data_IF_616707195732
#
_entry.id   IF_616707195732
#
_cell.length_a   1.000
_cell.length_b   1.000
_cell.length_c   1.000
_cell.angle_alpha   90.00
_cell.angle_beta   90.00
_cell.angle_gamma   90.00
#
_symmetry.space_group_name_H-M   'P 1'
#
loop_
_entity.id
_entity.type
_entity.pdbx_description
1 polymer ?
#
# COMPACT_ATOMS: atom_id res chain seq x y z
N UNK A 1 13.91 -23.42 -13.88
CA UNK A 1 15.16 -22.91 -12.41
C UNK A 1 14.52 -22.12 -11.05
N UNK A 2 14.55 -22.64 -10.34
CA UNK A 2 14.72 -22.20 -8.89
C UNK A 2 14.40 -20.33 -8.48
N UNK A 3 13.54 -19.60 -8.69
CA UNK A 3 13.72 -18.24 -8.37
C UNK A 3 14.88 -18.18 -7.09
N UNK A 4 14.81 -19.04 -6.32
CA UNK A 4 15.80 -18.83 -5.04
C UNK A 4 15.19 -18.12 -3.55
N UNK A 5 13.98 -17.52 -4.46
CA UNK A 5 12.90 -17.12 -3.23
C UNK A 5 11.94 -18.18 -2.94
N UNK A 6 11.62 -18.39 -1.43
CA UNK A 6 10.49 -19.52 -0.75
C UNK A 6 9.23 -18.80 -1.61
N UNK A 7 8.05 -20.36 -2.27
CA UNK A 7 7.21 -20.12 -2.36
C UNK A 7 6.92 -19.56 -4.17
N UNK A 8 8.04 -18.33 -4.74
CA UNK A 8 8.06 -17.92 -5.92
C UNK A 8 8.19 -18.92 -7.49
N UNK A 9 7.11 -20.11 -7.49
CA UNK A 9 7.57 -20.35 -8.71
C UNK A 9 7.07 -20.03 -9.60
N UNK A 10 5.95 -19.23 -9.64
CA UNK A 10 5.56 -19.16 -11.24
C UNK A 10 5.32 -17.45 -11.26
N UNK A 11 6.17 -16.57 -12.18
CA UNK A 11 6.55 -15.05 -12.09
C UNK A 11 6.61 -14.95 -13.56
N UNK A 12 6.29 -13.76 -13.97
CA UNK A 12 6.64 -12.75 -14.91
C UNK A 12 8.75 -12.29 -14.61
N UNK A 13 8.79 -12.86 -13.26
CA UNK A 13 10.49 -12.36 -13.59
C UNK A 13 10.94 -13.59 -13.78
N UNK A 14 12.28 -12.89 -14.58
CA UNK A 14 13.38 -13.82 -14.56
C UNK A 14 14.25 -14.62 -13.05
N UNK A 15 14.78 -15.05 -12.81
CA UNK A 15 15.74 -15.41 -11.58
C UNK A 15 16.52 -14.15 -11.23
N UNK A 16 17.02 -13.84 -12.64
CA UNK A 16 17.72 -12.69 -12.65
C UNK A 16 17.43 -11.52 -11.85
N UNK A 17 16.00 -10.99 -12.36
CA UNK A 17 15.48 -10.41 -12.09
C UNK A 17 14.88 -10.17 -10.80
N UNK A 18 14.49 -11.29 -9.96
CA UNK A 18 14.35 -11.54 -8.89
C UNK A 18 15.18 -10.61 -7.80
N UNK A 19 16.78 -10.71 -8.48
CA UNK A 19 17.39 -10.58 -7.27
C UNK A 19 18.56 -9.27 -7.75
N UNK A 20 17.79 -8.41 -8.80
CA UNK A 20 17.76 -6.89 -9.53
C UNK A 20 17.93 -6.29 -8.18
N UNK A 21 18.01 -5.27 -8.19
CA UNK A 21 18.17 -3.72 -7.40
C UNK A 21 16.93 -3.24 -7.15
N UNK A 22 16.21 -3.18 -8.54
CA UNK A 22 15.02 -2.57 -8.14
C UNK A 22 13.94 -3.61 -8.24
N UNK A 23 13.96 -5.39 -8.38
CA UNK A 23 13.31 -5.75 -7.93
C UNK A 23 13.20 -6.66 -6.52
N UNK A 24 14.41 -6.87 -5.87
CA UNK A 24 13.99 -7.73 -4.96
C UNK A 24 13.28 -7.14 -3.77
N UNK A 25 12.72 -5.53 -3.66
CA UNK A 25 12.28 -4.60 -2.81
C UNK A 25 10.86 -5.42 -3.15
N UNK A 26 10.25 -5.62 -4.15
CA UNK A 26 8.90 -5.98 -4.32
C UNK A 26 9.25 -7.73 -3.96
N UNK A 27 10.44 -8.80 -4.61
CA UNK A 27 10.47 -10.09 -4.76
C UNK A 27 10.63 -10.82 -3.19
N UNK A 28 11.34 -9.96 -2.38
CA UNK A 28 11.55 -10.78 -0.96
C UNK A 28 10.48 -10.42 -0.40
N UNK A 29 9.94 -9.61 0.09
CA UNK A 29 8.14 -8.93 0.62
C UNK A 29 7.21 -10.58 -0.04
N UNK A 30 7.36 -10.40 -1.47
CA UNK A 30 6.29 -11.42 -1.61
C UNK A 30 6.73 -13.32 -1.12
N UNK A 31 8.01 -13.09 -1.49
CA UNK A 31 8.75 -14.56 -0.68
C UNK A 31 7.99 -14.71 0.56
N UNK A 32 8.35 -13.57 1.61
CA UNK A 32 8.15 -13.53 2.74
C UNK A 32 6.65 -13.55 3.09
N UNK A 33 5.71 -13.23 2.14
CA UNK A 33 4.59 -13.94 1.98
C UNK A 33 4.13 -15.49 1.95
N UNK A 34 4.61 -15.52 0.81
CA UNK A 34 4.36 -17.03 0.49
C UNK A 34 5.17 -18.24 1.84
N UNK A 35 6.18 -17.68 2.47
CA UNK A 35 6.44 -18.38 3.66
C UNK A 35 5.15 -18.21 5.05
N UNK A 36 4.24 -17.59 4.82
CA UNK A 36 3.91 -16.63 5.92
C UNK A 36 2.15 -17.80 5.31
N UNK A 37 1.86 -17.81 4.32
CA UNK A 37 1.04 -18.88 3.76
C UNK A 37 1.36 -20.30 4.17
N UNK A 38 1.92 -20.75 3.55
CA UNK A 38 2.49 -21.97 3.56
C UNK A 38 2.59 -22.38 5.43
N UNK A 39 3.07 -21.43 5.96
CA UNK A 39 2.86 -21.81 7.83
C UNK A 39 1.90 -21.33 8.56
N UNK A 40 1.01 -21.21 8.07
CA UNK A 40 -0.52 -20.55 8.43
C UNK A 40 -0.21 -19.26 9.37
N UNK A 41 0.97 -18.39 8.95
CA UNK A 41 1.22 -17.07 10.35
C UNK A 41 0.31 -15.87 9.52
N UNK A 42 -0.53 -15.37 10.06
CA UNK A 42 -0.83 -14.22 9.66
C UNK A 42 -0.06 -13.19 9.81
N UNK A 43 -0.66 -12.42 8.90
CA UNK A 43 0.29 -10.53 8.68
C UNK A 43 -0.55 -9.86 9.45
N UNK A 44 -0.23 -8.91 10.36
CA UNK A 44 -0.92 -7.40 11.05
C UNK A 44 -1.74 -6.98 10.01
N UNK A 45 -3.04 -6.67 10.13
CA UNK A 45 -3.94 -5.99 9.43
C UNK A 45 -4.52 -4.90 9.98
N UNK A 46 -3.84 -3.87 9.09
CA UNK A 46 -4.61 -2.29 9.39
C UNK A 46 -6.03 -1.96 8.79
N UNK A 47 -6.96 -1.66 9.70
CA UNK A 47 -8.54 -1.83 8.94
C UNK A 47 -9.21 -0.66 9.21
N UNK A 48 -9.86 -0.21 8.75
CA UNK A 48 -11.14 1.21 9.06
C UNK A 48 -12.31 0.42 9.93
N UNK A 49 -12.49 0.67 11.02
CA UNK A 49 -13.68 -0.29 11.56
C UNK A 49 -14.57 1.18 12.98
N UNK A 50 -15.55 0.88 13.00
CA UNK A 50 -16.43 1.77 14.27
C UNK A 50 -15.90 1.21 15.68
N UNK A 51 -14.69 2.71 16.03
CA UNK A 51 -14.19 2.50 17.49
C UNK A 51 -15.30 3.42 18.60
N UNK A 52 -16.07 3.57 19.16
CA UNK A 52 -16.80 4.04 20.24
C UNK A 52 -17.68 5.09 19.52
N UNK A 53 -18.35 4.27 18.38
CA UNK A 53 -19.44 5.02 17.36
C UNK A 53 -18.84 5.90 16.35
N UNK A 54 -17.77 5.96 16.43
CA UNK A 54 -16.97 6.74 15.46
C UNK A 54 -16.13 5.91 14.51
N UNK A 55 -15.50 6.63 13.26
CA UNK A 55 -14.51 5.51 12.57
C UNK A 55 -13.40 5.96 12.93
N UNK A 56 -12.34 4.93 13.49
CA UNK A 56 -11.42 4.77 12.97
C UNK A 56 -10.21 3.34 13.03
N UNK A 57 -9.22 3.69 13.47
CA UNK A 57 -8.15 2.71 12.91
C UNK A 57 -7.84 1.89 13.79
N UNK A 58 -7.58 0.31 13.66
CA UNK A 58 -7.53 -0.91 14.52
C UNK A 58 -6.62 -1.71 13.51
N UNK A 59 -5.55 -2.09 14.26
CA UNK A 59 -4.78 -3.26 14.09
C UNK A 59 -5.96 -4.80 14.39
N UNK A 60 -5.62 -5.68 14.17
CA UNK A 60 -6.37 -6.91 13.67
C UNK A 60 -4.84 -7.90 13.00
N UNK A 61 -5.47 -9.56 12.98
CA UNK A 61 -4.63 -10.17 11.63
C UNK A 61 -5.20 -10.75 11.01
N UNK A 62 -4.76 -10.63 9.33
CA UNK A 62 -5.52 -11.30 8.81
C UNK A 62 -4.04 -12.65 7.60
N UNK A 63 -4.99 -13.68 7.81
CA UNK A 63 -4.43 -14.82 6.56
C UNK A 63 -3.80 -14.09 5.29
N UNK A 64 -2.72 -14.67 5.14
CA UNK A 64 -2.01 -14.00 3.91
C UNK A 64 -2.45 -14.85 2.39
N UNK A 65 -3.81 -15.72 2.86
CA UNK A 65 -4.43 -16.40 1.85
C UNK A 65 -5.90 -15.39 1.55
N UNK A 66 -6.10 -14.83 2.43
CA UNK A 66 -7.39 -13.67 2.46
C UNK A 66 -6.26 -12.71 1.61
N UNK A 67 -4.98 -12.42 2.09
CA UNK A 67 -4.43 -11.33 1.49
C UNK A 67 -4.17 -11.42 -0.39
N UNK A 68 -3.47 -12.85 -0.77
CA UNK A 68 -3.85 -12.92 -1.82
C UNK A 68 -5.26 -13.44 -2.82
N UNK A 69 -6.13 -13.88 -2.00
CA UNK A 69 -7.76 -14.11 -2.56
C UNK A 69 -7.02 -14.94 -2.85
N UNK A 70 -6.80 -16.43 -2.41
CA UNK A 70 -6.23 -17.51 -3.11
C UNK A 70 -7.14 -18.65 -2.75
N UNK A 71 -8.16 -18.55 -1.69
CA UNK A 71 -8.61 -19.51 -0.99
C UNK A 71 -7.66 -20.79 -0.27
N UNK A 72 -7.94 -22.04 -0.70
CA UNK A 72 -7.59 -22.94 -0.26
C UNK A 72 -5.95 -23.58 -1.16
N UNK A 73 -5.61 -22.22 -2.06
CA UNK A 73 -4.36 -22.63 -2.95
C UNK A 73 -3.23 -22.38 -1.90
N UNK A 74 -2.00 -22.75 -2.36
CA UNK A 74 -0.66 -23.04 -1.85
C UNK A 74 -0.01 -22.05 -2.87
N UNK A 75 1.35 -21.73 -2.36
CA UNK A 75 2.15 -20.50 -2.98
C UNK A 75 2.22 -21.05 -4.63
N UNK A 76 2.79 -22.50 -4.58
CA UNK A 76 3.02 -22.87 -6.13
C UNK A 76 1.50 -23.54 -6.80
N UNK A 77 0.61 -23.35 -6.59
CA UNK A 77 -0.53 -22.97 -7.37
C UNK A 77 -1.20 -21.39 -7.56
N UNK A 78 0.01 -20.45 -7.45
CA UNK A 78 -0.19 -19.02 -7.80
C UNK A 78 1.02 -18.73 -9.01
N UNK A 79 0.48 -17.81 -9.43
CA UNK A 79 1.30 -16.70 -10.34
C UNK A 79 1.11 -15.31 -9.97
N UNK A 80 2.95 -15.00 -9.77
CA UNK A 80 3.17 -13.65 -9.80
C UNK A 80 3.44 -12.73 -10.41
N UNK A 81 2.55 -11.73 -10.95
CA UNK A 81 2.82 -10.96 -11.77
C UNK A 81 3.22 -9.59 -11.15
N UNK A 82 4.53 -9.28 -11.11
CA UNK A 82 5.27 -8.07 -11.00
C UNK A 82 5.35 -6.88 -11.81
N UNK A 83 4.40 -5.89 -11.48
CA UNK A 83 4.63 -4.53 -11.91
C UNK A 83 3.58 -4.68 -13.32
N UNK A 84 2.52 -5.44 -12.90
CA UNK A 84 1.45 -5.91 -14.23
C UNK A 84 0.17 -4.85 -13.88
N UNK A 85 -0.49 -5.13 -14.85
CA UNK A 85 -1.76 -3.94 -14.93
C UNK A 85 -2.62 -5.46 -14.13
N UNK A 86 -3.90 -5.16 -13.42
CA UNK A 86 -5.06 -5.82 -12.42
C UNK A 86 -6.13 -5.69 -13.81
N UNK A 87 -6.34 -6.18 -14.55
CA UNK A 87 -6.68 -6.02 -15.83
C UNK A 87 -8.48 -5.52 -15.49
N UNK A 88 -8.79 -6.51 -14.38
CA UNK A 88 -10.18 -6.27 -14.22
C UNK A 88 -10.54 -4.77 -13.69
N UNK A 89 -9.62 -3.98 -13.15
CA UNK A 89 -9.78 -2.90 -13.60
C UNK A 89 -10.11 -1.98 -14.56
N UNK A 90 -9.50 -2.60 -15.30
CA UNK A 90 -9.68 -1.80 -17.11
C UNK A 90 -10.67 -1.23 -17.52
N UNK A 91 -11.86 -2.17 -16.67
CA UNK A 91 -13.13 -1.85 -16.78
C UNK A 91 -13.76 -0.42 -16.62
N UNK A 92 -12.76 -0.03 -15.69
CA UNK A 92 -13.77 1.59 -14.86
C UNK A 92 -12.84 2.60 -15.42
N UNK A 93 -12.24 2.48 -16.57
CA UNK A 93 -11.11 3.52 -17.27
C UNK A 93 -11.32 3.51 -18.67
N UNK A 94 -11.53 4.16 -19.61
CA UNK A 94 -11.40 4.62 -20.57
C UNK A 94 -10.01 4.90 -21.29
N UNK A 95 -9.04 5.01 -20.48
CA UNK A 95 -7.50 4.77 -20.81
C UNK A 95 -6.93 3.45 -20.38
N UNK A 96 -6.09 3.29 -20.49
CA UNK A 96 -4.87 2.68 -20.38
C UNK A 96 -4.83 2.73 -18.69
N UNK A 97 -4.55 2.18 -17.73
CA UNK A 97 -4.74 1.76 -16.30
C UNK A 97 -3.34 1.68 -15.99
N UNK A 98 -2.39 2.15 -15.38
CA UNK A 98 -1.18 1.77 -14.48
C UNK A 98 -0.96 0.63 -14.11
N UNK A 99 -0.28 -0.31 -14.08
CA UNK A 99 0.53 -1.18 -13.63
C UNK A 99 0.69 -0.75 -11.98
N UNK A 100 0.22 -2.07 -11.36
CA UNK A 100 0.88 -2.05 -9.79
C UNK A 100 2.00 -3.27 -9.11
N UNK A 101 2.32 -2.64 -7.75
CA UNK A 101 3.77 -3.44 -7.81
C UNK A 101 3.63 -5.15 -7.76
N UNK A 102 2.19 -5.98 -7.36
CA UNK A 102 2.15 -7.29 -7.66
C UNK A 102 0.55 -7.59 -8.01
N UNK A 103 0.67 -8.21 -8.99
CA UNK A 103 -0.84 -8.59 -9.46
C UNK A 103 -0.87 -9.98 -9.22
N UNK A 104 -1.69 -11.01 -8.56
CA UNK A 104 -1.56 -12.68 -7.80
C UNK A 104 -2.71 -12.64 -8.87
N UNK A 105 -2.40 -14.21 -9.41
CA UNK A 105 -3.62 -15.21 -10.36
C UNK A 105 -3.34 -16.59 -9.68
N UNK A 106 -4.38 -17.15 -9.94
CA UNK A 106 -3.82 -18.46 -10.12
C UNK A 106 -3.48 -19.37 -11.73
N UNK A 107 -3.28 -20.72 -11.19
CA UNK A 107 -2.22 -20.66 -12.67
C UNK A 107 -3.51 -21.51 -13.84
N UNK A 108 -4.55 -20.96 -14.03
CA UNK A 108 -5.89 -20.96 -15.30
C UNK A 108 -5.42 -19.66 -15.86
N UNK A 109 -4.86 -18.49 -14.95
CA UNK A 109 -5.10 -17.02 -15.56
C UNK A 109 -5.78 -16.06 -14.58
N UNK A 110 -6.57 -16.86 -13.98
CA UNK A 110 -7.59 -15.84 -12.86
C UNK A 110 -7.17 -14.55 -12.26
N UNK A 111 -7.35 -14.24 -12.36
CA UNK A 111 -7.02 -12.42 -11.44
C UNK A 111 -7.23 -12.65 -10.06
N UNK A 112 -6.93 -12.72 -8.85
CA UNK A 112 -7.17 -12.63 -7.87
C UNK A 112 -6.76 -11.80 -6.22
N UNK A 113 -5.93 -11.22 -6.57
CA UNK A 113 -5.73 -9.31 -6.53
C UNK A 113 -4.49 -8.49 -6.66
N UNK A 114 -4.92 -7.44 -6.56
CA UNK A 114 -3.81 -6.61 -6.91
C UNK A 114 -3.06 -5.81 -5.45
N UNK A 115 -1.94 -5.70 -5.31
CA UNK A 115 -1.21 -5.05 -4.17
C UNK A 115 -0.17 -4.60 -4.14
N UNK A 116 -0.07 -3.55 -3.60
CA UNK A 116 0.83 -2.25 -3.40
C UNK A 116 2.28 -3.16 -2.60
N UNK A 117 3.49 -3.34 -3.27
CA UNK A 117 4.52 -3.92 -2.05
C UNK A 117 5.56 -3.19 -1.62
N UNK A 118 5.52 -3.26 -0.23
CA UNK A 118 6.59 -2.00 -0.08
C UNK A 118 7.61 -2.66 1.38
N UNK A 119 8.71 -2.39 0.99
CA UNK A 119 9.84 -2.94 1.70
C UNK A 119 10.36 -1.46 2.45
N UNK A 120 9.92 -1.90 4.04
CA UNK A 120 10.53 -0.18 4.90
C UNK A 120 10.93 -0.39 5.92
N UNK A 121 12.09 0.08 6.46
CA UNK A 121 13.31 0.12 7.71
C UNK A 121 12.21 0.07 8.83
N UNK A 122 12.14 -0.35 9.95
CA UNK A 122 11.63 -0.08 11.51
C UNK A 122 13.19 0.21 12.52
N UNK A 123 13.32 1.08 13.16
CA UNK A 123 12.42 2.42 12.91
C UNK A 123 13.26 3.35 11.47
N UNK A 124 12.13 3.93 11.24
CA UNK A 124 12.83 5.29 10.48
C UNK A 124 13.43 6.47 10.81
N UNK A 125 14.21 7.16 10.51
CA UNK A 125 14.72 8.22 10.83
C UNK A 125 13.81 9.46 11.75
N UNK A 126 12.38 9.59 11.88
CA UNK A 126 11.57 10.25 12.97
C UNK A 126 11.53 9.64 13.88
N UNK A 127 11.96 8.16 14.51
CA UNK A 127 11.50 7.51 15.23
C UNK A 127 12.63 6.82 15.95
N UNK A 128 13.43 7.23 15.39
CA UNK A 128 15.24 6.17 16.07
C UNK A 128 15.43 6.40 17.04
N UNK A 129 15.36 7.84 17.63
CA UNK A 129 15.60 8.08 19.22
C UNK A 129 14.49 7.84 20.07
N UNK A 130 13.41 7.39 19.50
CA UNK A 130 12.48 7.40 20.70
C UNK A 130 12.66 6.03 21.05
N UNK A 131 11.56 5.51 22.42
CA UNK A 131 11.51 3.96 22.28
C UNK A 131 11.29 3.49 21.76
N UNK A 132 11.22 2.18 21.61
CA UNK A 132 11.36 1.07 21.25
C UNK A 132 9.71 1.07 20.26
N UNK A 133 8.62 0.88 21.60
CA UNK A 133 7.45 0.85 21.46
C UNK A 133 6.94 2.33 20.31
N UNK A 134 7.60 3.18 20.51
CA UNK A 134 7.05 4.28 19.83
C UNK A 134 7.76 4.46 17.99
N UNK A 135 8.49 3.30 18.29
CA UNK A 135 9.19 3.21 16.88
C UNK A 135 8.17 2.89 15.70
N UNK A 136 8.30 3.70 14.35
CA UNK A 136 7.17 3.47 13.17
C UNK A 136 8.36 3.69 11.78
N UNK A 137 7.65 3.42 10.92
CA UNK A 137 8.50 3.24 9.20
C UNK A 137 7.81 4.14 8.47
N UNK A 138 8.92 4.43 7.59
CA UNK A 138 8.66 5.73 6.26
C UNK A 138 8.32 5.05 5.13
N UNK A 139 6.86 5.33 4.86
CA UNK A 139 6.06 4.93 3.42
C UNK A 139 6.10 6.06 2.15
N UNK A 140 6.54 6.05 1.10
CA UNK A 140 6.43 6.38 0.30
C UNK A 140 5.41 5.66 -1.12
N UNK A 141 4.37 6.62 -1.24
CA UNK A 141 3.20 6.11 -2.23
C UNK A 141 3.50 7.06 -3.43
N UNK A 142 3.00 5.57 -4.76
CA UNK A 142 3.05 6.55 -6.32
C UNK A 142 1.26 6.58 -6.32
N UNK A 143 1.17 7.51 -7.61
CA UNK A 143 -0.09 7.75 -7.84
C UNK A 143 -0.83 6.58 -8.34
N UNK A 144 -0.40 5.49 -9.13
CA UNK A 144 -0.73 4.29 -9.10
C UNK A 144 -1.71 4.14 -8.25
N UNK A 145 -0.88 3.78 -6.87
CA UNK A 145 -1.58 2.97 -5.98
C UNK A 145 -2.48 4.00 -5.62
N UNK A 146 -3.05 5.50 -5.27
CA UNK A 146 -4.22 5.82 -5.16
C UNK A 146 -5.11 5.83 -6.24
N UNK A 147 -4.88 5.19 -7.00
CA UNK A 147 -6.03 5.24 -8.49
C UNK A 147 -6.48 3.53 -8.38
N UNK A 148 -5.84 2.16 -7.75
CA UNK A 148 -5.97 1.63 -7.72
C UNK A 148 -6.96 1.49 -5.94
N UNK A 149 -6.23 2.23 -5.00
CA UNK A 149 -7.51 2.11 -4.02
C UNK A 149 -8.51 2.77 -4.29
N UNK A 150 -9.28 4.21 -5.04
CA UNK A 150 -10.41 4.57 -5.73
C UNK A 150 -10.82 3.31 -6.43
N UNK A 151 -10.58 2.23 -7.65
CA UNK A 151 -11.07 1.51 -8.24
C UNK A 151 -11.02 0.76 -7.62
N UNK A 152 -10.60 0.26 -6.50
CA UNK A 152 -10.77 -0.97 -5.41
C UNK A 152 -11.79 -0.79 -5.01
N UNK A 153 -12.06 0.51 -3.88
CA UNK A 153 -13.35 0.49 -3.34
C UNK A 153 -14.63 0.55 -4.06
N UNK A 154 -14.91 1.17 -5.36
CA UNK A 154 -15.20 1.82 -6.39
C UNK A 154 -15.95 0.03 -6.79
N UNK A 155 -14.97 -0.58 -6.88
CA UNK A 155 -14.95 -2.22 -7.43
C UNK A 155 -16.00 -3.44 -6.20
N UNK A 156 -15.91 -2.68 -5.18
CA UNK A 156 -16.52 -3.37 -3.75
C UNK A 156 -18.20 -3.21 -3.83
N UNK A 157 -18.51 -1.78 -4.33
CA UNK A 157 -19.63 -1.39 -3.63
C UNK A 157 -20.46 -0.71 -5.22
N UNK A 158 -19.94 -1.14 -6.52
CA UNK A 158 -20.54 -0.86 -7.80
C UNK A 158 -22.10 -1.21 -7.94
N UNK A 159 -22.59 -2.04 -7.36
CA UNK A 159 -24.23 -2.44 -7.40
C UNK A 159 -24.94 -1.32 -6.43
N UNK A 160 -23.97 -0.62 -5.56
CA UNK A 160 -24.54 0.73 -4.86
C UNK A 160 -24.25 2.05 -5.63
N UNK A 161 -24.25 1.49 -6.87
CA UNK A 161 -23.56 3.07 -7.55
C UNK A 161 -24.37 4.00 -7.44
N UNK A 162 -25.82 4.17 -7.48
CA UNK A 162 -26.64 5.23 -6.80
C UNK A 162 -26.14 5.92 -5.59
N UNK A 163 -26.33 4.93 -4.87
CA UNK A 163 -26.07 5.43 -3.74
C UNK A 163 -24.68 6.38 -3.34
N UNK A 164 -24.01 5.79 -3.62
CA UNK A 164 -22.45 6.43 -3.47
C UNK A 164 -22.67 8.03 -4.64
N UNK A 165 -23.47 8.00 -5.42
CA UNK A 165 -23.96 8.93 -6.42
C UNK A 165 -24.14 10.47 -5.47
N UNK A 166 -25.07 9.79 -4.74
CA UNK A 166 -25.78 10.39 -3.48
C UNK A 166 -24.94 10.96 -2.86
N UNK A 167 -24.03 10.47 -2.13
CA UNK A 167 -23.00 10.64 -0.96
C UNK A 167 -22.05 12.16 -1.26
N UNK A 168 -21.78 11.89 -2.80
CA UNK A 168 -20.80 12.82 -3.33
C UNK A 168 -21.21 13.98 -4.08
N UNK A 169 -22.40 13.95 -4.68
CA UNK A 169 -23.50 14.96 -5.18
C UNK A 169 -22.86 16.49 -4.81
N UNK A 170 -23.21 16.77 -3.71
CA UNK A 170 -23.12 17.96 -3.58
C UNK A 170 -21.90 18.62 -3.56
N UNK A 171 -21.04 17.88 -2.71
CA UNK A 171 -19.89 17.72 -2.83
C UNK A 171 -19.04 18.31 -4.34
N UNK A 172 -19.17 17.31 -4.99
CA UNK A 172 -18.65 17.15 -6.15
C UNK A 172 -18.96 18.06 -7.67
N UNK A 173 -20.39 18.30 -7.59
CA UNK A 173 -20.98 18.72 -8.65
C UNK A 173 -20.86 20.34 -8.50
N UNK A 174 -20.37 20.72 -7.27
CA UNK A 174 -20.40 22.31 -7.27
C UNK A 174 -19.16 23.03 -7.79
N UNK A 175 -18.07 22.11 -7.83
CA UNK A 175 -16.96 21.99 -8.41
C UNK A 175 -16.81 22.05 -10.06
N UNK A 176 -16.79 23.33 -10.71
CA UNK A 176 -16.72 23.38 -11.79
C UNK A 176 -15.38 23.21 -12.59
N UNK A 177 -14.06 23.51 -11.51
CA UNK A 177 -12.42 23.23 -12.46
C UNK A 177 -11.97 22.84 -11.37
N UNK A 178 -12.14 21.31 -11.82
CA UNK A 178 -10.69 20.82 -10.80
C UNK A 178 -9.89 20.70 -10.94
N UNK A 179 -9.18 21.39 -12.06
CA UNK A 179 -7.25 21.86 -12.14
C UNK A 179 -7.61 22.84 -11.45
N UNK A 180 -8.30 23.87 -10.68
CA UNK A 180 -8.38 25.08 -9.87
C UNK A 180 -8.12 24.95 -8.52
N UNK A 181 -6.83 25.09 -7.95
CA UNK A 181 -6.39 25.07 -6.62
C UNK A 181 -7.67 25.76 -5.85
N UNK A 182 -7.85 26.82 -6.06
CA UNK A 182 -8.51 27.58 -4.95
C UNK A 182 -9.93 27.01 -5.10
N UNK A 183 -10.48 26.70 -6.10
CA UNK A 183 -11.68 26.29 -6.08
C UNK A 183 -12.19 24.75 -5.29
N UNK A 184 -11.21 23.67 -5.32
CA UNK A 184 -10.97 22.42 -4.96
C UNK A 184 -10.41 22.79 -3.46
N UNK A 185 -9.70 23.65 -3.11
CA UNK A 185 -9.29 24.00 -1.66
C UNK A 185 -10.53 23.85 -0.75
N UNK A 186 -10.91 25.53 -1.46
CA UNK A 186 -12.33 25.41 -0.89
C UNK A 186 -13.81 24.73 -0.60
N UNK A 187 -13.17 23.60 -0.90
CA UNK A 187 -14.56 22.31 -1.17
C UNK A 187 -13.65 21.12 -0.38
N UNK A 188 -12.45 21.32 0.24
CA UNK A 188 -11.81 20.03 1.10
C UNK A 188 -12.75 19.29 2.21
N UNK A 189 -13.13 20.63 2.73
CA UNK A 189 -14.31 20.18 4.03
C UNK A 189 -15.55 19.85 3.54
N UNK A 190 -16.06 19.70 2.37
CA UNK A 190 -17.23 19.05 2.26
C UNK A 190 -16.74 17.51 1.41
N UNK A 191 -15.44 17.43 0.37
CA UNK A 191 -15.30 16.21 -0.14
C UNK A 191 -14.41 15.13 1.44
N UNK A 192 -14.10 15.93 2.08
CA UNK A 192 -13.62 14.80 3.56
C UNK A 192 -14.71 14.34 3.99
N UNK A 193 -15.96 15.35 4.55
CA UNK A 193 -16.99 14.44 4.45
C UNK A 193 -17.37 13.68 4.12
N UNK A 194 -18.08 13.78 2.89
CA UNK A 194 -18.71 13.00 1.81
C UNK A 194 -17.82 11.33 1.68
N UNK A 195 -16.14 11.34 1.79
CA UNK A 195 -15.49 10.50 1.95
C UNK A 195 -15.68 9.42 3.19
N UNK A 196 -15.81 10.50 4.58
CA UNK A 196 -16.30 10.07 5.48
C UNK A 196 -17.66 9.02 5.68
N UNK A 197 -18.58 9.99 5.02
CA UNK A 197 -19.68 8.98 4.93
C UNK A 197 -19.75 8.12 4.16
N UNK A 198 -19.27 7.99 3.19
CA UNK A 198 -19.28 6.58 2.37
C UNK A 198 -18.33 5.88 3.00
N UNK A 199 -17.15 6.28 3.61
CA UNK A 199 -16.74 5.48 4.41
C UNK A 199 -17.04 4.40 5.55
N UNK A 200 -18.34 5.64 6.31
CA UNK A 200 -18.99 4.51 7.56
C UNK A 200 -20.00 4.02 6.98
N UNK A 201 -20.69 4.05 5.68
CA UNK A 201 -21.47 3.04 5.49
C UNK A 201 -20.87 1.42 4.82
N UNK A 202 -19.71 1.89 3.84
CA UNK A 202 -18.96 0.63 3.47
C UNK A 202 -18.05 0.18 3.99
N UNK A 203 -17.59 0.36 5.34
CA UNK A 203 -16.50 -0.09 5.67
C UNK A 203 -16.15 -1.43 5.52
N UNK A 204 -17.10 -1.96 5.63
CA UNK A 204 -16.71 -3.72 5.38
C UNK A 204 -16.61 -4.31 4.44
N UNK A 205 -16.62 -3.52 3.24
CA UNK A 205 -16.37 -3.54 2.02
C UNK A 205 -14.41 -3.44 1.95
N UNK A 206 -14.38 -3.33 2.66
CA UNK A 206 -12.59 -2.77 2.44
C UNK A 206 -11.93 -3.95 2.33
N UNK A 207 -11.10 -4.08 1.61
CA UNK A 207 -10.36 -5.13 0.90
C UNK A 207 -8.61 -4.67 1.13
N UNK A 208 -7.58 -5.53 1.33
CA UNK A 208 -6.34 -5.81 1.52
C UNK A 208 -5.70 -5.00 -0.15
N UNK A 209 -4.80 -3.82 0.40
CA UNK A 209 -4.52 -3.20 -1.03
C UNK A 209 -3.22 -3.17 -1.04
N UNK A 210 -2.52 -2.82 0.27
CA UNK A 210 -0.91 -2.37 0.42
C UNK A 210 -0.20 -3.84 1.50
N UNK A 211 1.08 -4.05 0.89
CA UNK A 211 1.65 -5.16 1.49
C UNK A 211 2.82 -4.38 1.86
N UNK A 212 3.36 -4.02 3.20
CA UNK A 212 4.34 -3.33 4.06
C UNK A 212 5.13 -4.51 4.61
N UNK A 213 6.34 -5.27 4.30
CA UNK A 213 7.10 -5.96 4.69
C UNK A 213 8.08 -4.82 5.40
N UNK A 214 8.12 -5.23 6.89
CA UNK A 214 9.34 -4.66 7.48
C UNK A 214 10.36 -5.43 8.07
N UNK A 215 11.41 -4.21 8.16
CA UNK A 215 12.76 -5.09 8.35
C UNK A 215 13.26 -4.16 9.80
N UNK A 216 12.99 -4.93 10.78
CA UNK A 216 13.83 -4.02 11.99
C UNK A 216 14.90 -4.20 12.12
N UNK A 217 15.62 -3.28 12.35
CA UNK A 217 16.96 -3.43 12.92
C UNK A 217 17.58 -3.03 14.61
N UNK A 218 18.71 -3.10 15.02
CA UNK A 218 19.23 -2.34 16.24
C UNK A 218 19.18 -0.85 16.22
N UNK A 219 18.25 -0.53 16.52
CA UNK A 219 18.06 0.89 16.27
C UNK A 219 18.33 1.51 15.06
N UNK A 220 19.41 2.56 14.59
CA UNK A 220 20.25 3.17 13.69
C UNK A 220 21.52 2.03 13.13
N UNK A 221 21.66 1.38 13.85
CA UNK A 221 22.43 0.10 13.01
C UNK A 221 22.50 -0.40 11.76
N UNK A 222 23.41 -0.90 10.82
CA UNK A 222 22.30 -1.77 9.87
C UNK A 222 21.94 -3.16 10.24
N UNK A 223 22.16 -3.27 11.66
CA UNK A 223 22.30 -4.99 11.63
C UNK A 223 21.12 -4.98 12.59
N UNK A 224 20.44 -6.28 11.58
CA UNK A 224 18.79 -6.81 12.08
C UNK A 224 18.95 -7.13 13.66
N UNK A 225 17.67 -6.84 14.28
CA UNK A 225 17.16 -7.49 15.86
C UNK A 225 17.43 -8.77 15.41
N UNK A 226 16.96 -9.30 16.44
CA UNK A 226 16.80 -11.10 16.86
C UNK A 226 15.28 -11.20 16.24
N UNK A 227 14.01 -10.41 16.66
CA UNK A 227 12.78 -10.71 15.73
C UNK A 227 13.04 -9.42 15.12
N UNK A 228 12.86 -9.72 13.59
CA UNK A 228 13.11 -8.65 12.21
C UNK A 228 12.34 -8.69 11.31
N UNK A 229 11.37 -9.63 11.06
CA UNK A 229 10.93 -9.18 9.72
C UNK A 229 9.04 -9.50 10.32
N UNK A 230 8.12 -8.81 9.64
CA UNK A 230 6.51 -8.62 9.88
C UNK A 230 6.10 -8.32 8.46
N UNK A 231 4.70 -8.69 8.13
CA UNK A 231 3.99 -7.69 7.46
C UNK A 231 2.86 -7.27 7.85
N UNK A 232 2.74 -6.25 7.48
CA UNK A 232 1.47 -5.47 7.36
C UNK A 232 0.70 -5.09 6.57
N UNK A 233 -0.20 -5.21 6.45
CA UNK A 233 -1.40 -5.54 5.65
C UNK A 233 -2.16 -3.92 5.67
N UNK A 234 -2.43 -3.10 4.89
CA UNK A 234 -3.72 -2.12 5.07
C UNK A 234 -4.18 -2.32 3.80
N UNK A 235 -5.56 -2.85 4.43
CA UNK A 235 -6.86 -2.29 3.65
C UNK A 235 -7.04 -0.95 2.45
N UNK A 236 -7.47 -0.70 1.62
CA UNK A 236 -7.97 0.16 1.06
C UNK A 236 -8.46 1.41 1.63
N UNK A 237 -9.24 1.44 2.46
CA UNK A 237 -9.99 2.07 3.70
C UNK A 237 -8.76 2.70 4.57
N UNK A 238 -7.96 1.34 5.27
CA UNK A 238 -7.19 2.33 5.91
C UNK A 238 -5.89 3.24 5.64
N UNK A 239 -5.77 2.76 4.35
CA UNK A 239 -4.40 3.20 3.22
C UNK A 239 -4.96 4.49 3.35
N UNK A 240 -6.10 5.07 3.11
CA UNK A 240 -6.61 6.35 2.27
C UNK A 240 -6.67 7.19 3.84
N UNK A 241 -6.92 6.77 5.15
CA UNK A 241 -7.19 7.67 6.49
C UNK A 241 -5.59 8.59 6.64
N UNK A 242 -3.77 8.21 5.55
CA UNK A 242 -3.30 8.13 5.71
C UNK A 242 -3.09 9.71 4.66
N UNK A 243 -3.97 10.05 3.87
CA UNK A 243 -3.89 11.20 3.15
C UNK A 243 -5.56 11.93 3.49
N UNK A 244 -6.11 11.10 3.85
CA UNK A 244 -7.77 12.05 4.18
C UNK A 244 -7.49 12.80 5.55
N UNK A 245 -7.03 12.33 6.71
CA UNK A 245 -6.83 12.80 7.97
C UNK A 245 -5.93 13.94 7.87
N UNK A 246 -4.85 14.33 6.74
CA UNK A 246 -4.18 15.16 7.08
C UNK A 246 -4.79 16.37 5.41
N UNK A 247 -5.87 16.76 5.16
CA UNK A 247 -6.82 17.00 4.28
C UNK A 247 -7.85 18.20 4.72
N UNK A 248 -7.93 18.49 6.10
CA UNK A 248 -8.75 18.74 6.71
C UNK A 248 -8.28 19.80 7.40
N UNK A 249 -7.08 20.61 7.05
CA UNK A 249 -5.67 21.26 8.16
C UNK A 249 -6.10 22.67 8.11
N UNK A 250 -6.91 23.43 7.18
CA UNK A 250 -7.55 24.52 7.04
C UNK A 250 -6.66 25.24 6.20
N UNK A 251 -5.70 24.63 5.24
CA UNK A 251 -4.70 25.03 4.40
C UNK A 251 -5.16 25.72 3.27
N UNK A 252 -4.67 27.30 3.03
CA UNK A 252 -4.98 27.88 1.48
C UNK A 252 -4.60 27.77 0.47
N UNK A 253 -3.66 26.68 0.71
CA UNK A 253 -3.39 25.80 -1.01
C UNK A 253 -3.30 24.32 -0.64
N UNK A 254 -3.62 23.99 -2.06
CA UNK A 254 -3.54 22.53 -2.17
C UNK A 254 -2.00 22.19 -1.48
N UNK A 255 -2.29 20.83 -0.17
CA UNK A 255 -1.44 19.98 -0.39
C UNK A 255 -1.26 18.29 -0.92
N UNK A 256 -0.39 17.86 -1.09
CA UNK A 256 -0.50 16.34 -1.26
C UNK A 256 -1.13 15.53 -1.00
N UNK A 257 -1.88 15.48 0.45
CA UNK A 257 -2.77 15.35 1.15
C UNK A 257 -4.12 15.11 0.46
N UNK A 258 -4.48 17.03 0.61
CA UNK A 258 -5.58 17.64 0.23
C UNK A 258 -6.33 16.54 -1.19
N UNK A 259 -4.99 17.20 -2.05
CA UNK A 259 -4.88 16.59 -3.84
C UNK A 259 -5.32 15.19 -3.81
N UNK A 260 -4.67 13.91 -2.94
CA UNK A 260 -5.34 12.49 -2.96
C UNK A 260 -6.13 12.67 -2.56
N UNK A 261 -6.83 13.19 -1.48
CA UNK A 261 -8.21 12.94 -1.21
C UNK A 261 -9.12 13.62 -2.01
N UNK A 262 -9.37 14.70 -2.87
CA UNK A 262 -9.79 15.30 -3.65
C UNK A 262 -9.58 14.45 -5.12
N UNK A 263 -9.06 13.99 -5.07
CA UNK A 263 -8.82 12.65 -6.61
C UNK A 263 -9.75 11.47 -5.81
N UNK A 264 -9.68 10.73 -4.79
CA UNK A 264 -10.35 10.01 -4.39
C UNK A 264 -11.70 10.23 -4.21
N UNK A 265 -12.08 11.50 -3.56
CA UNK A 265 -13.40 11.81 -4.33
C UNK A 265 -14.01 11.82 -5.71
N UNK A 266 -13.59 12.76 -6.61
CA UNK A 266 -13.84 12.77 -7.88
C UNK A 266 -13.66 11.20 -8.76
N UNK A 267 -12.63 10.63 -8.21
CA UNK A 267 -12.73 8.83 -8.85
C UNK A 267 -14.15 8.43 -8.34
N UNK A 268 -14.82 8.47 -6.99
CA UNK A 268 -15.62 7.61 -6.60
C UNK A 268 -16.84 8.40 -7.20
N UNK A 269 -17.15 9.49 -7.59
CA UNK A 269 -18.11 10.26 -7.73
C UNK A 269 -18.27 10.20 -8.97
N UNK A 270 -17.47 10.16 -10.29
CA UNK A 270 -17.38 10.21 -11.47
C UNK A 270 -17.79 8.49 -11.95
N UNK A 271 -17.26 7.50 -11.35
CA UNK A 271 -17.70 5.87 -11.45
C UNK A 271 -18.72 6.02 -11.22
N UNK A 272 -19.27 6.81 -9.65
CA UNK A 272 -20.88 6.48 -9.60
C UNK A 272 -21.35 6.41 -10.41
N UNK A 273 -21.46 7.81 -11.17
CA UNK A 273 -21.97 8.37 -12.29
C UNK A 273 -22.39 8.01 -13.57
N UNK A 274 -21.28 7.22 -14.02
CA UNK A 274 -21.11 6.49 -15.37
C UNK A 274 -20.41 4.86 -15.40
N UNK A 275 -20.12 4.48 -14.21
CA UNK A 275 -19.14 3.10 -13.69
C UNK A 275 -17.82 3.37 -14.94
N UNK A 276 -17.39 3.79 -15.29
CA UNK A 276 -16.31 4.67 -15.93
C UNK A 276 -15.57 6.05 -16.23
N UNK A 277 -14.70 6.26 -15.93
CA UNK A 277 -13.61 7.57 -15.65
C UNK A 277 -12.65 7.63 -16.73
N UNK A 278 -12.11 8.95 -16.95
CA UNK A 278 -10.71 9.02 -17.58
C UNK A 278 -9.67 9.65 -16.30
N UNK A 279 -9.14 8.06 -16.02
CA UNK A 279 -8.58 8.04 -14.90
C UNK A 279 -7.03 9.42 -15.16
N UNK A 280 -6.77 8.98 -15.83
CA UNK A 280 -5.33 10.01 -17.02
C UNK A 280 -5.61 11.59 -16.57
N UNK A 281 -6.48 11.75 -17.19
CA UNK A 281 -7.32 13.21 -16.53
C UNK A 281 -7.66 13.77 -15.54
N UNK A 282 -7.90 12.75 -14.56
CA UNK A 282 -8.07 13.11 -13.14
C UNK A 282 -6.56 13.37 -12.66
N UNK A 283 -5.64 12.86 -12.81
CA UNK A 283 -4.54 12.63 -12.08
C UNK A 283 -3.79 13.89 -12.59
N UNK A 284 -3.83 14.00 -14.12
CA UNK A 284 -3.17 14.83 -14.87
C UNK A 284 -3.62 16.01 -14.41
N UNK A 285 -4.84 16.18 -14.53
CA UNK A 285 -5.61 17.66 -14.01
C UNK A 285 -5.46 18.31 -12.97
N UNK A 286 -5.68 17.54 -11.76
CA UNK A 286 -5.58 18.07 -10.73
C UNK A 286 -4.10 17.77 -9.91
N UNK A 287 -3.41 18.15 -10.91
CA UNK A 287 -1.21 18.53 -10.56
C UNK A 287 -1.35 19.37 -9.29
N UNK A 288 -1.67 20.38 -9.82
CA UNK A 288 -1.34 21.64 -9.21
C UNK A 288 -0.22 22.33 -8.72
N UNK A 289 0.37 21.77 -10.05
CA UNK A 289 1.97 22.73 -9.84
C UNK A 289 3.13 21.66 -9.47
N UNK A 290 1.96 20.59 -9.07
CA UNK A 290 3.26 19.37 -7.79
C UNK A 290 3.84 18.54 -8.65
N UNK A 291 5.14 18.07 -8.23
CA UNK A 291 5.33 16.23 -9.21
C UNK A 291 4.81 15.93 -8.95
N UNK A 292 4.67 14.89 -9.96
CA UNK A 292 3.32 14.04 -10.39
C UNK A 292 3.71 12.06 -9.50
N UNK A 293 5.28 11.99 -9.96
CA UNK A 293 6.00 10.94 -9.35
C UNK A 293 6.33 10.09 -8.35
N UNK A 294 5.75 11.37 -6.90
CA UNK A 294 4.95 10.39 -5.90
C UNK A 294 4.09 11.39 -5.08
N UNK A 295 2.95 10.77 -4.95
CA UNK A 295 2.01 11.34 -4.36
C UNK A 295 2.03 11.71 -2.67
N UNK A 296 2.39 11.08 -2.25
CA UNK A 296 2.57 11.56 -0.82
C UNK A 296 3.58 10.48 -0.14
N UNK A 297 4.51 11.22 0.95
CA UNK A 297 4.77 10.08 1.85
C UNK A 297 4.22 10.32 3.40
N UNK A 298 4.88 9.35 4.34
CA UNK A 298 4.22 9.31 5.47
C UNK A 298 5.33 8.73 6.36
N UNK A 299 6.14 9.56 7.24
CA UNK A 299 7.30 9.56 8.16
C UNK A 299 6.71 8.33 9.41
N UNK A 300 7.82 7.29 9.89
CA UNK A 300 7.53 6.59 11.35
C UNK A 300 6.53 7.40 12.22
N UNK A 301 6.57 8.56 12.64
CA UNK A 301 5.96 9.29 13.36
C UNK A 301 4.33 9.50 13.46
N UNK A 302 3.56 9.76 12.26
CA UNK A 302 2.31 9.60 11.21
C UNK A 302 2.08 7.68 11.56
N UNK A 303 2.95 7.23 10.58
CA UNK A 303 2.69 5.92 10.53
C UNK A 303 2.36 5.37 11.53
N UNK A 304 3.21 5.69 12.86
CA UNK A 304 2.75 4.79 14.18
C UNK A 304 1.58 5.08 14.77
N UNK A 305 0.74 5.91 14.70
CA UNK A 305 -0.65 6.99 15.12
C UNK A 305 -1.47 5.39 13.94
N UNK A 306 -1.58 4.85 13.19
CA UNK A 306 -2.48 3.96 12.65
C UNK A 306 -1.65 2.58 12.80
N UNK A 307 -0.62 2.10 12.96
CA UNK A 307 -0.14 1.03 13.04
C UNK A 307 0.40 0.81 14.71
N UNK A 308 -0.92 0.33 15.57
CA UNK A 308 -0.74 0.16 16.66
C UNK A 308 -0.92 -1.17 17.49
N UNK A 309 0.53 -2.31 16.94
CA UNK A 309 0.66 -3.58 17.06
C UNK A 309 2.08 -3.91 17.91
N UNK A 310 1.68 -5.19 19.22
CA UNK A 310 3.02 -5.51 19.72
C UNK A 310 3.88 -5.77 18.72
N UNK A 311 3.63 -6.41 17.48
CA UNK A 311 4.29 -6.62 16.21
C UNK A 311 5.26 -5.80 15.71
N UNK A 312 4.82 -4.77 16.38
CA UNK A 312 5.95 -3.44 15.56
C UNK A 312 7.14 -3.67 16.72
N UNK A 313 6.64 -3.88 17.82
CA UNK A 313 7.79 -3.90 19.05
C UNK A 313 8.74 -5.04 18.96
N UNK A 314 7.44 -6.28 18.92
CA UNK A 314 8.68 -7.68 18.29
C UNK A 314 7.94 -8.12 17.10
N UNK A 315 8.77 -7.83 15.81
CA UNK A 315 8.29 -8.81 14.57
C UNK A 315 7.72 -10.36 14.92
N UNK A 316 6.83 -10.88 14.31
CA UNK A 316 6.65 -12.29 14.40
C UNK A 316 7.98 -13.17 13.92
N UNK A 317 8.29 -13.14 12.82
CA UNK A 317 9.51 -13.49 12.14
C UNK A 317 10.95 -12.75 12.71
N UNK A 318 11.99 -14.02 13.03
CA UNK A 318 13.41 -14.06 13.37
C UNK A 318 13.98 -13.54 12.38
N UNK A 319 14.94 -13.25 12.65
CA UNK A 319 16.32 -12.16 11.43
C UNK A 319 17.25 -13.76 10.92
N UNK A 320 16.86 -14.96 11.52
CA UNK A 320 17.40 -16.41 11.08
C UNK A 320 16.50 -16.77 9.80
N UNK A 321 15.24 -16.45 9.27
CA UNK A 321 13.80 -16.97 9.07
C UNK A 321 14.39 -16.46 7.04
N UNK A 322 15.38 -15.54 7.45
CA UNK A 322 15.78 -15.32 5.82
C UNK A 322 17.24 -16.52 5.19
N UNK A 323 17.19 -17.39 6.06
CA UNK A 323 18.24 -18.50 5.44
C UNK A 323 16.98 -19.73 5.18
N UNK A 324 15.48 -19.92 5.05
CA UNK A 324 14.63 -20.10 4.70
C UNK A 324 13.71 -19.49 3.86
N UNK A 325 13.86 -18.25 3.86
CA UNK A 325 13.21 -17.49 2.39
C UNK A 325 13.81 -17.69 1.41
N UNK A 326 15.44 -17.48 1.61
CA UNK A 326 16.63 -17.39 0.82
C UNK A 326 16.80 -18.63 0.73
N UNK A 327 16.98 -19.14 -0.78
CA UNK A 327 18.05 -20.56 -0.75
C UNK A 327 19.45 -20.46 -0.90
N UNK A 328 19.99 -21.34 -0.20
CA UNK A 328 21.67 -20.99 0.24
C UNK A 328 22.11 -21.02 -1.13
N UNK A 329 23.25 -20.01 -1.19
CA UNK A 329 23.97 -19.60 -2.62
C UNK A 329 23.37 -18.28 -2.86
N UNK A 330 21.90 -17.63 -2.92
CA UNK A 330 21.56 -16.93 -4.03
C UNK A 330 21.44 -15.63 -3.35
N UNK A 331 21.87 -15.41 -2.11
CA UNK A 331 22.16 -13.92 -1.37
C UNK A 331 22.79 -13.22 -1.95
N UNK A 332 24.21 -14.32 -2.74
CA UNK A 332 25.40 -13.44 -3.41
C UNK A 332 24.93 -12.59 -4.88
N UNK A 333 23.88 -13.26 -5.01
CA UNK A 333 23.20 -12.80 -6.51
C UNK A 333 22.56 -11.41 -6.17
N UNK A 334 22.22 -11.01 -4.84
CA UNK A 334 22.24 -9.20 -4.23
C UNK A 334 23.51 -8.23 -5.29
N UNK A 335 23.56 -7.86 -6.00
CA UNK A 335 24.53 -6.78 -6.29
C UNK A 335 24.40 -5.53 -5.19
N UNK A 336 24.32 -5.31 -4.02
CA UNK A 336 23.70 -4.12 -3.35
C UNK A 336 24.12 -2.78 -3.64
N UNK A 337 23.85 -1.56 -3.98
CA UNK A 337 24.18 -0.36 -4.93
C UNK A 337 25.06 -0.19 -3.20
N UNK A 338 26.39 -0.33 -3.87
CA UNK A 338 28.15 0.42 -3.24
C UNK A 338 27.92 1.57 -2.54
N UNK A 339 26.78 2.21 -1.57
CA UNK A 339 26.71 3.17 -0.93
C UNK A 339 27.95 3.90 -0.07
N UNK A 340 28.70 4.89 -0.74
CA UNK A 340 29.57 5.12 0.16
C UNK A 340 29.58 5.63 1.62
N UNK A 341 28.45 6.23 1.88
CA UNK A 341 27.78 6.55 3.41
C UNK A 341 28.26 4.76 4.19
N UNK A 342 27.46 3.56 3.52
CA UNK A 342 27.60 2.69 4.54
C UNK A 342 28.72 1.72 3.92
N UNK A 343 29.78 1.96 3.19
CA UNK A 343 31.20 1.96 3.21
C UNK A 343 31.80 2.25 3.80
N UNK A 344 32.14 3.47 4.66
CA UNK A 344 32.67 4.07 5.87
C UNK A 344 31.84 3.80 6.99
N UNK A 345 30.53 3.69 6.89
CA UNK A 345 29.89 3.05 8.45
C UNK A 345 31.29 1.45 8.40
N UNK A 346 30.71 0.93 7.81
CA UNK A 346 31.64 -0.86 8.07
C UNK A 346 33.17 -0.66 7.89
N UNK A 347 33.68 0.31 7.35
CA UNK A 347 35.01 0.39 7.59
C UNK A 347 35.95 1.04 8.77
N UNK A 348 34.99 2.00 9.17
CA UNK A 348 35.73 2.95 10.25
C UNK A 348 35.09 2.70 11.09
N UNK A 349 33.75 2.21 11.91
CA UNK A 349 33.32 1.50 13.09
C UNK A 349 34.01 0.46 13.44
N UNK A 350 34.67 0.07 12.64
CA UNK A 350 35.66 -2.01 13.09
C UNK A 350 36.67 -1.31 14.46
#
# INVERSE_FOLDING_TARGET
MSSGLFGIEHSNRTVTDHWGKNCFNSSYPTATACYMLEHNIPAVYIKLAHVNGKLGIVADEIPISQVFNSGAKSSNELFFSFESVFEPYQRYSFDAIDGIDLVIKDLDGRFLSPIEVKLTVLPDNSTCEKEENEWGSEIVIRSATTSYCALGMFDAVKDHSRHVREIFEDACSSIQMWDNDFEVSHKMHELYNSINSFQSEYYQNQKPLLMQTIWKTQGKSPLLADQAFDIIVWSDYAFSRLFIDGSNDGASKMSRPMRATARLARCLWELSRSGIIRVNDIYRQMAFGNQTDKEFSVNGLKWKRYVISDRTTTPILPSTVVNEIIENGYIQRLSPERRFDQTLYFTIQR
#
